data_IF_316170126681
#
_entry.id   IF_316170126681
#
_cell.length_a   1.000
_cell.length_b   1.000
_cell.length_c   1.000
_cell.angle_alpha   90.00
_cell.angle_beta   90.00
_cell.angle_gamma   90.00
#
_symmetry.space_group_name_H-M   'P 1'
#
loop_
_entity.id
_entity.type
_entity.pdbx_description
1 polymer ?
#
# COMPACT_ATOMS: atom_id res chain seq x y z
N UNK A 1 17.84 5.83 -8.55
CA UNK A 1 15.89 6.09 -8.96
C UNK A 1 15.71 5.37 -8.09
N UNK A 2 14.65 6.43 -7.78
CA UNK A 2 13.71 5.93 -6.67
C UNK A 2 12.32 5.18 -7.22
N UNK A 3 11.49 4.47 -7.75
CA UNK A 3 10.26 4.11 -8.09
C UNK A 3 9.36 4.60 -7.38
N UNK A 4 9.92 4.98 -6.08
CA UNK A 4 8.22 5.47 -5.85
C UNK A 4 7.37 4.38 -4.85
N UNK A 5 7.56 3.17 -4.85
CA UNK A 5 6.82 2.29 -4.17
C UNK A 5 7.27 1.18 -3.49
N UNK A 6 6.23 0.60 -2.17
CA UNK A 6 7.22 -0.76 -1.65
C UNK A 6 6.41 -2.20 -2.24
N UNK A 7 7.51 -2.96 -1.97
CA UNK A 7 6.97 -4.44 -2.63
C UNK A 7 7.00 -5.22 -1.33
N UNK A 8 5.91 -6.06 -1.25
CA UNK A 8 5.68 -7.38 -0.20
C UNK A 8 5.77 -8.21 -0.96
N UNK A 9 5.56 -9.63 -0.56
CA UNK A 9 5.87 -10.95 -1.08
C UNK A 9 6.71 -11.24 -1.93
N UNK A 10 6.38 -12.34 -2.86
CA UNK A 10 7.73 -13.46 -3.13
C UNK A 10 6.90 -15.22 -2.43
N UNK A 11 7.89 -16.13 -3.35
CA UNK A 11 7.80 -17.43 -2.86
C UNK A 11 8.51 -17.61 -1.32
N UNK A 12 9.79 -17.45 -0.69
CA UNK A 12 9.71 -17.04 0.02
C UNK A 12 9.54 -16.08 1.60
N UNK A 13 9.06 -15.48 1.44
CA UNK A 13 7.71 -14.47 1.56
C UNK A 13 6.58 -14.63 1.13
N UNK A 14 5.60 -15.02 1.39
CA UNK A 14 3.54 -14.91 1.11
C UNK A 14 3.53 -14.09 1.41
N UNK A 15 2.75 -12.91 0.95
CA UNK A 15 1.95 -11.67 1.97
C UNK A 15 0.50 -12.76 1.74
N UNK A 16 0.50 -13.74 0.73
CA UNK A 16 -1.15 -13.99 1.29
C UNK A 16 -1.12 -15.76 1.30
N UNK A 17 -1.62 -16.35 1.88
CA UNK A 17 -1.84 -17.44 2.53
C UNK A 17 -1.87 -18.31 1.63
N UNK A 18 -2.59 -17.93 0.12
CA UNK A 18 -2.36 -19.08 -1.15
C UNK A 18 -1.23 -18.14 -1.94
N UNK A 19 -1.06 -17.25 -2.31
CA UNK A 19 -0.63 -16.22 -3.18
C UNK A 19 0.76 -15.70 -3.01
N UNK A 20 1.90 -16.54 -3.79
CA UNK A 20 3.21 -16.33 -3.32
C UNK A 20 3.33 -14.79 -4.81
N UNK A 21 2.80 -14.24 -5.24
CA UNK A 21 2.82 -13.54 -5.70
C UNK A 21 3.24 -11.90 -5.15
N UNK A 22 3.64 -11.01 -5.92
CA UNK A 22 4.66 -9.84 -5.85
C UNK A 22 3.33 -8.65 -5.75
N UNK A 23 3.12 -7.46 -4.42
CA UNK A 23 2.26 -7.01 -4.06
C UNK A 23 2.63 -5.46 -4.12
N UNK A 24 2.32 -4.14 -4.39
CA UNK A 24 2.21 -2.82 -4.14
C UNK A 24 2.14 -3.25 -2.46
N UNK A 25 2.83 -2.40 -1.59
CA UNK A 25 2.43 -2.22 0.29
C UNK A 25 2.23 -0.51 0.19
N UNK A 26 2.68 0.17 -0.55
CA UNK A 26 3.24 1.71 -0.50
C UNK A 26 3.28 2.24 -1.52
N UNK A 27 2.42 3.54 -2.26
CA UNK A 27 3.08 4.39 -2.57
C UNK A 27 3.68 5.51 -2.23
N UNK A 28 4.33 6.22 -2.88
CA UNK A 28 4.54 7.33 -2.34
C UNK A 28 4.52 8.94 -2.77
N UNK A 29 3.51 9.42 -2.49
CA UNK A 29 2.73 10.46 -3.38
C UNK A 29 3.82 11.42 -4.26
N UNK A 30 5.20 11.93 -3.96
CA UNK A 30 5.89 12.75 -4.25
C UNK A 30 7.14 11.66 -5.24
N UNK A 31 6.73 10.36 -5.38
CA UNK A 31 7.09 9.89 -5.97
C UNK A 31 6.86 9.29 -7.49
N UNK A 32 7.87 8.46 -8.68
CA UNK A 32 7.45 8.48 -9.85
C UNK A 32 6.30 7.92 -10.11
N UNK A 33 6.27 6.66 -9.00
CA UNK A 33 4.93 6.04 -9.06
C UNK A 33 3.52 6.80 -8.90
N UNK A 34 3.82 7.70 -7.71
CA UNK A 34 2.56 8.32 -7.15
C UNK A 34 2.18 9.60 -8.05
N UNK A 35 3.33 10.30 -8.75
CA UNK A 35 3.12 11.23 -9.49
C UNK A 35 2.47 10.63 -11.02
N UNK A 36 2.64 9.18 -11.69
CA UNK A 36 2.00 8.67 -12.70
C UNK A 36 0.87 8.33 -12.44
N UNK A 37 0.50 7.85 -11.12
CA UNK A 37 -1.07 7.69 -10.73
C UNK A 37 -1.77 6.69 -11.15
N UNK A 38 -1.18 5.88 -11.78
CA UNK A 38 -1.70 4.93 -12.27
C UNK A 38 -1.26 3.57 -11.33
N UNK A 39 -0.10 3.55 -11.14
CA UNK A 39 -0.15 2.65 -9.87
C UNK A 39 -0.89 2.73 -8.53
N UNK A 40 -1.42 1.64 -7.97
CA UNK A 40 -2.47 1.38 -6.60
C UNK A 40 -2.03 0.53 -5.67
N UNK A 41 -1.95 0.94 -4.21
CA UNK A 41 -1.77 -0.23 -3.40
C UNK A 41 -2.25 -1.34 -3.57
N UNK A 42 -2.01 -2.72 -3.02
CA UNK A 42 -3.12 -3.60 -3.44
C UNK A 42 -2.72 -4.33 -4.36
N UNK A 43 -2.23 -3.28 -5.64
CA UNK A 43 -2.28 -3.70 -6.84
C UNK A 43 -1.37 -5.13 -7.15
N UNK A 44 -1.64 -5.96 -7.61
CA UNK A 44 0.11 -7.70 -7.83
C UNK A 44 0.67 -7.49 -9.14
N UNK A 45 1.94 -7.60 -8.78
CA UNK A 45 2.54 -7.37 -10.12
C UNK A 45 2.78 -8.26 -10.75
N UNK A 46 2.72 -8.39 -12.18
CA UNK A 46 2.98 -9.96 -13.01
C UNK A 46 3.91 -9.98 -13.81
N UNK A 47 4.31 -8.56 -13.81
CA UNK A 47 5.65 -9.06 -14.58
C UNK A 47 6.31 -7.41 -14.75
N UNK A 48 7.67 -7.27 -14.83
CA UNK A 48 8.61 -6.45 -15.21
C UNK A 48 9.13 -6.45 -16.24
N UNK A 49 9.10 -4.84 -17.37
CA UNK A 49 9.75 -5.26 -18.72
C UNK A 49 10.09 -6.21 -19.46
N UNK A 50 8.42 -7.12 -19.29
CA UNK A 50 8.00 -8.30 -19.92
C UNK A 50 8.39 -9.68 -19.50
N UNK A 51 9.27 -9.64 -18.09
CA UNK A 51 9.55 -10.70 -17.31
C UNK A 51 8.58 -10.48 -16.40
N UNK A 52 8.08 -12.24 -16.45
CA UNK A 52 6.98 -12.90 -15.51
C UNK A 52 7.38 -12.93 -14.36
N UNK A 53 7.16 -12.53 -13.05
CA UNK A 53 7.55 -12.49 -11.72
C UNK A 53 6.76 -14.03 -10.85
N UNK A 54 6.34 -14.69 -11.87
CA UNK A 54 5.03 -16.11 -10.95
C UNK A 54 6.21 -16.85 -10.49
N UNK A 55 6.27 -17.06 -9.14
CA UNK A 55 7.23 -17.76 -8.38
C UNK A 55 8.43 -17.24 -8.17
N UNK A 56 8.73 -15.99 -8.12
CA UNK A 56 9.78 -15.44 -7.91
C UNK A 56 9.97 -15.26 -6.63
N UNK A 57 11.27 -15.62 -5.86
CA UNK A 57 11.78 -15.16 -4.63
C UNK A 57 11.49 -13.27 -4.77
N UNK A 58 11.28 -12.54 -3.30
CA UNK A 58 11.32 -11.58 -3.24
C UNK A 58 12.75 -10.71 -3.76
N UNK A 59 13.91 -11.28 -3.25
CA UNK A 59 15.07 -10.98 -3.74
C UNK A 59 15.21 -10.57 -5.30
N UNK A 60 15.10 -11.62 -5.87
CA UNK A 60 14.85 -11.63 -7.32
C UNK A 60 14.25 -10.92 -7.88
N UNK A 61 13.04 -10.43 -7.32
CA UNK A 61 11.75 -9.43 -7.81
C UNK A 61 12.96 -7.76 -7.28
N UNK A 62 13.34 -7.72 -6.69
CA UNK A 62 14.37 -6.48 -5.93
C UNK A 62 15.48 -6.45 -6.80
N UNK A 63 16.10 -7.45 -7.47
CA UNK A 63 17.15 -7.61 -8.39
C UNK A 63 16.42 -7.06 -10.11
N UNK A 64 15.89 -7.52 -10.31
CA UNK A 64 14.79 -7.51 -11.51
C UNK A 64 14.64 -5.70 -11.38
N UNK A 65 14.13 -5.17 -10.21
CA UNK A 65 13.75 -3.69 -10.40
C UNK A 65 15.27 -2.73 -10.38
N UNK A 66 16.47 -3.08 -9.59
CA UNK A 66 17.18 -2.41 -9.54
C UNK A 66 17.84 -2.49 -11.64
N UNK A 67 17.74 -3.91 -11.85
CA UNK A 67 18.55 -3.63 -13.24
C UNK A 67 17.08 -2.71 -14.52
N UNK A 68 15.90 -2.94 -13.94
CA UNK A 68 15.21 -2.19 -15.35
C UNK A 68 15.23 -0.88 -15.58
N UNK A 69 16.32 -0.24 -15.07
CA UNK A 69 16.90 0.88 -15.62
C UNK A 69 15.81 2.49 -15.03
N UNK A 70 15.72 3.50 -16.77
CA UNK A 70 14.95 4.42 -16.01
C UNK A 70 13.82 4.09 -16.40
N UNK A 71 13.12 3.49 -17.10
CA UNK A 71 11.79 2.94 -17.80
C UNK A 71 11.28 1.65 -17.31
N UNK A 72 10.66 1.73 -16.26
CA UNK A 72 9.91 0.18 -15.96
C UNK A 72 8.34 -0.08 -16.47
N UNK A 73 8.14 -0.71 -17.30
CA UNK A 73 6.97 -1.47 -17.70
C UNK A 73 6.67 -2.24 -16.41
N UNK A 74 5.73 -2.41 -16.07
CA UNK A 74 4.65 -3.08 -15.20
C UNK A 74 3.38 -3.69 -15.50
N UNK A 75 3.47 -4.76 -15.95
CA UNK A 75 2.09 -5.19 -15.85
C UNK A 75 1.60 -5.80 -14.54
N UNK A 76 0.75 -5.41 -14.07
CA UNK A 76 -0.46 -5.82 -13.02
C UNK A 76 -1.64 -5.63 -12.88
N UNK A 77 -2.01 -7.03 -11.78
CA UNK A 77 -3.41 -7.16 -12.01
C UNK A 77 -4.13 -6.12 -10.97
N UNK A 78 -4.87 -5.32 -11.24
CA UNK A 78 -6.16 -4.44 -10.47
C UNK A 78 -6.51 -4.99 -9.63
N UNK A 79 -6.58 -5.26 -7.99
CA UNK A 79 -7.58 -5.52 -7.23
C UNK A 79 -8.51 -4.28 -7.34
N UNK A 80 -9.77 -4.92 -7.26
CA UNK A 80 -10.70 -3.79 -7.29
C UNK A 80 -10.93 -3.30 -5.88
N UNK A 81 -10.49 -2.12 -5.75
CA UNK A 81 -10.72 -1.07 -4.53
C UNK A 81 -12.10 -0.57 -3.90
N UNK A 82 -12.52 -1.23 -3.64
CA UNK A 82 -13.81 -1.15 -2.66
C UNK A 82 -13.62 0.21 -2.33
N UNK A 83 -13.52 1.03 -3.69
CA UNK A 83 -13.59 2.88 -3.14
C UNK A 83 -15.17 2.88 -2.76
N UNK A 84 -15.17 3.73 -1.34
CA UNK A 84 -16.73 4.05 -0.99
C UNK A 84 -17.20 4.62 -2.03
N UNK A 85 -18.26 3.98 -1.94
CA UNK A 85 -19.74 4.75 -2.76
C UNK A 85 -19.69 5.53 -4.38
N UNK A 86 -20.72 5.90 -5.06
CA UNK A 86 -20.36 6.91 -6.02
C UNK A 86 -20.21 8.56 -5.32
N UNK A 87 -18.87 9.67 -6.04
CA UNK A 87 -18.84 10.29 -5.49
C UNK A 87 -19.93 11.34 -6.47
N UNK A 88 -21.10 11.61 -5.30
CA UNK A 88 -21.82 12.77 -5.55
C UNK A 88 -21.48 13.86 -5.97
N UNK A 89 -21.88 14.67 -6.66
CA UNK A 89 -21.02 16.23 -6.94
C UNK A 89 -20.94 16.81 -5.93
N UNK A 90 -19.29 17.16 -5.69
CA UNK A 90 -18.99 17.88 -4.47
C UNK A 90 -19.39 19.17 -4.96
N UNK A 91 -19.96 19.72 -3.93
CA UNK A 91 -20.40 20.69 -3.77
C UNK A 91 -19.73 21.80 -3.18
N UNK A 92 -19.15 22.99 -4.07
CA UNK A 92 -18.35 24.44 -3.90
C UNK A 92 -18.32 24.28 -2.82
N UNK A 93 -16.96 24.73 -2.40
CA UNK A 93 -16.44 26.21 -1.50
C UNK A 93 -17.41 27.47 -1.38
N UNK A 94 -18.24 26.97 -0.09
CA UNK A 94 -18.56 28.20 -0.03
C UNK A 94 -18.18 28.55 1.92
N UNK A 95 -17.84 30.03 2.39
CA UNK A 95 -17.48 29.69 3.72
C UNK A 95 -18.95 30.51 4.28
N UNK A 96 -19.73 29.81 4.96
CA UNK A 96 -20.52 30.64 6.23
C UNK A 96 -21.58 29.96 7.10
N UNK A 97 -21.17 30.07 8.21
CA UNK A 97 -22.33 30.03 9.12
C UNK A 97 -23.49 28.68 9.22
N UNK A 98 -23.51 27.68 10.30
CA UNK A 98 -24.68 27.73 11.32
C UNK A 98 -24.04 26.30 11.84
N UNK A 99 -23.78 26.83 13.35
CA UNK A 99 -24.37 26.19 14.91
C UNK A 99 -24.74 24.67 14.73
N UNK A 100 -24.29 24.12 15.67
CA UNK A 100 -25.12 23.16 16.99
C UNK A 100 -25.20 21.57 16.19
N UNK A 101 -23.88 20.91 16.91
CA UNK A 101 -23.97 19.11 17.33
C UNK A 101 -22.93 19.07 18.12
N UNK A 102 -23.61 18.80 19.27
CA UNK A 102 -22.94 18.50 20.80
C UNK A 102 -22.09 16.75 20.27
N UNK A 103 -20.85 17.10 21.24
CA UNK A 103 -20.54 15.97 22.03
C UNK A 103 -20.61 14.39 21.46
N UNK A 104 -19.01 13.86 21.41
CA UNK A 104 -18.91 12.59 21.88
C UNK A 104 -17.13 12.59 20.97
N UNK A 105 -16.01 11.91 21.75
CA UNK A 105 -16.21 11.23 22.99
C UNK A 105 -14.53 11.32 23.71
N UNK A 106 -14.29 11.06 24.67
CA UNK A 106 -12.73 11.38 25.07
C UNK A 106 -12.37 9.46 25.80
N UNK A 107 -11.94 8.81 24.64
CA UNK A 107 -11.73 7.04 25.23
C UNK A 107 -10.40 6.52 24.26
N UNK A 108 -9.46 7.03 24.30
CA UNK A 108 -8.35 6.57 23.27
C UNK A 108 -7.13 6.27 23.66
N UNK A 109 -6.79 6.74 24.93
CA UNK A 109 -5.18 6.96 25.61
C UNK A 109 -4.55 5.68 25.81
N UNK A 110 -5.78 4.87 26.93
CA UNK A 110 -4.85 3.94 27.58
C UNK A 110 -4.69 2.50 26.90
N UNK A 111 -5.62 2.24 25.63
CA UNK A 111 -5.38 0.96 25.03
C UNK A 111 -3.84 0.82 24.13
N UNK A 112 -3.55 1.57 23.94
CA UNK A 112 -2.10 1.70 22.73
C UNK A 112 -1.05 1.07 23.64
N UNK A 113 -1.20 1.70 24.72
CA UNK A 113 0.15 1.67 26.05
C UNK A 113 0.13 0.00 26.61
N UNK A 114 -0.84 -0.45 26.59
CA UNK A 114 -1.05 -1.77 26.90
C UNK A 114 -0.88 -2.69 26.32
N UNK A 115 -1.13 -2.43 24.54
CA UNK A 115 -0.55 -3.44 23.71
C UNK A 115 1.09 -3.20 23.52
N UNK A 116 1.56 -2.02 23.64
CA UNK A 116 3.53 -2.01 23.08
C UNK A 116 3.79 -3.00 24.68
N UNK A 117 3.23 -2.82 25.85
CA UNK A 117 3.56 -3.28 27.13
C UNK A 117 3.69 -4.55 26.42
N UNK A 118 2.87 -5.03 26.33
CA UNK A 118 2.61 -7.05 26.18
C UNK A 118 3.40 -7.21 24.86
N UNK A 119 3.86 -6.40 23.87
CA UNK A 119 4.59 -6.64 22.56
C UNK A 119 6.10 -6.65 23.69
N UNK A 120 6.39 -6.38 24.44
CA UNK A 120 7.75 -5.95 24.70
C UNK A 120 7.77 -7.41 25.99
N UNK A 121 6.87 -7.94 26.54
CA UNK A 121 7.39 -8.97 27.50
C UNK A 121 7.72 -10.48 27.05
N UNK A 122 7.18 -10.96 25.75
CA UNK A 122 7.38 -11.87 24.79
C UNK A 122 8.60 -12.23 24.04
N UNK A 123 9.42 -11.12 24.63
CA UNK A 123 10.99 -11.52 23.59
C UNK A 123 12.11 -11.74 24.76
N UNK A 124 11.39 -12.28 26.27
CA UNK A 124 12.74 -12.03 26.94
C UNK A 124 12.37 -13.81 28.20
N UNK A 125 11.55 -14.67 27.20
CA UNK A 125 11.71 -16.12 28.05
C UNK A 125 12.41 -17.06 26.56
#
# INVERSE_FOLDING_TARGET
>A
MCLGFNIVGGVDQPYLENDNGIFVSKIKEDGAAGLDGRLQEGDKILAINGVKLKDLMHRATVDLFRTAGEDVELSVLKFPHLTNGPTGPQPEHTPSASSLGLLAALAGAAAFFAFIYMRHLKKHF
#
